data_IF_811696497928
#
_entry.id   IF_811696497928
#
_cell.length_a   1.000
_cell.length_b   1.000
_cell.length_c   1.000
_cell.angle_alpha   90.00
_cell.angle_beta   90.00
_cell.angle_gamma   90.00
#
_symmetry.space_group_name_H-M   'P 1'
#
loop_
_entity.id
_entity.type
_entity.pdbx_description
1 polymer ?
#
# COMPACT_ATOMS: atom_id res chain seq x y z
N UNK A 1 53.54 13.44 -7.07
CA UNK A 1 52.76 13.08 -7.81
C UNK A 1 51.67 12.63 -7.17
N UNK A 2 50.63 13.77 -6.93
CA UNK A 2 50.09 14.09 -5.61
C UNK A 2 48.55 12.87 -5.46
N UNK A 3 48.84 12.43 -4.41
CA UNK A 3 47.89 10.91 -3.86
C UNK A 3 46.47 11.72 -3.69
N UNK A 4 46.44 13.30 -4.23
CA UNK A 4 45.24 13.79 -3.45
C UNK A 4 43.77 13.86 -4.23
N UNK A 5 44.50 13.73 -5.65
CA UNK A 5 43.29 13.67 -6.77
C UNK A 5 43.22 11.91 -6.96
N UNK A 6 43.61 11.09 -6.91
CA UNK A 6 42.97 9.83 -6.48
C UNK A 6 41.74 9.93 -5.75
N UNK A 7 41.62 10.01 -4.54
CA UNK A 7 40.28 10.20 -3.70
C UNK A 7 39.52 10.99 -4.54
N UNK A 8 39.66 11.67 -5.24
CA UNK A 8 37.87 12.87 -5.21
C UNK A 8 38.38 11.71 -6.74
N UNK A 9 38.82 11.13 -7.57
CA UNK A 9 37.95 10.80 -8.53
C UNK A 9 36.99 9.03 -8.67
N UNK A 10 37.52 9.06 -6.98
CA UNK A 10 36.62 7.53 -6.16
C UNK A 10 35.52 7.85 -5.70
N UNK A 11 35.00 8.82 -5.74
CA UNK A 11 34.14 9.62 -4.97
C UNK A 11 32.87 9.71 -6.37
N UNK A 12 32.91 9.55 -7.26
CA UNK A 12 32.17 9.99 -9.07
C UNK A 12 31.58 8.51 -8.93
N UNK A 13 32.01 8.06 -8.79
CA UNK A 13 31.24 6.22 -8.94
C UNK A 13 30.32 5.76 -8.48
N UNK A 14 29.82 6.32 -7.08
CA UNK A 14 28.79 6.12 -6.39
C UNK A 14 27.39 6.08 -7.25
N UNK A 15 27.38 5.59 -8.09
CA UNK A 15 26.03 5.75 -8.88
C UNK A 15 25.12 5.31 -8.02
N UNK A 16 23.63 5.56 -8.34
CA UNK A 16 22.40 5.36 -7.35
C UNK A 16 21.84 3.58 -7.15
N UNK A 17 22.55 3.02 -7.04
CA UNK A 17 21.98 1.60 -7.13
C UNK A 17 20.80 1.72 -7.14
N UNK A 18 19.53 2.15 -7.62
CA UNK A 18 18.33 2.19 -7.48
C UNK A 18 17.51 0.62 -7.34
N UNK A 19 17.72 0.02 -5.98
CA UNK A 19 17.64 -1.31 -5.81
C UNK A 19 15.98 -1.77 -6.24
N UNK A 20 15.82 -2.53 -7.31
CA UNK A 20 14.79 -3.12 -7.97
C UNK A 20 14.55 -3.60 -6.41
N UNK A 21 13.29 -3.34 -5.81
CA UNK A 21 12.86 -3.99 -4.85
C UNK A 21 11.58 -4.71 -5.08
N UNK A 22 11.41 -6.31 -5.11
CA UNK A 22 10.50 -7.02 -5.88
C UNK A 22 9.50 -6.93 -5.32
N UNK A 23 8.63 -7.00 -5.72
CA UNK A 23 6.51 -7.24 -5.42
C UNK A 23 5.92 -7.81 -5.64
N UNK A 24 4.94 -8.56 -4.98
CA UNK A 24 4.24 -9.14 -4.92
C UNK A 24 2.59 -8.29 -5.59
N UNK A 25 2.06 -8.82 -6.44
CA UNK A 25 0.95 -8.57 -7.03
C UNK A 25 0.00 -9.20 -6.83
N UNK A 26 -0.97 -8.43 -6.20
CA UNK A 26 -2.49 -8.83 -5.68
C UNK A 26 -3.74 -8.55 -6.56
N UNK A 27 -4.23 -9.26 -6.61
CA UNK A 27 -5.43 -9.25 -7.59
C UNK A 27 -6.66 -9.26 -6.40
N UNK A 28 -7.67 -8.43 -6.08
CA UNK A 28 -8.96 -8.70 -5.54
C UNK A 28 -9.69 -7.67 -6.26
N UNK A 29 -10.61 -8.61 -5.23
CA UNK A 29 -12.26 -8.25 -6.68
C UNK A 29 -12.98 -7.32 -5.07
N UNK A 30 -13.26 -6.21 -5.50
CA UNK A 30 -14.12 -5.24 -4.64
C UNK A 30 -15.12 -4.44 -5.26
N UNK A 31 -16.20 -4.63 -4.79
CA UNK A 31 -17.58 -4.52 -5.30
C UNK A 31 -17.90 -5.14 -7.12
N UNK A 32 -18.24 -4.10 -7.76
CA UNK A 32 -17.94 -4.83 -9.09
C UNK A 32 -16.23 -4.86 -10.14
N UNK A 33 -15.57 -4.28 -9.07
CA UNK A 33 -14.77 -3.31 -9.60
C UNK A 33 -13.35 -4.92 -9.57
N UNK A 34 -12.29 -4.99 -10.56
CA UNK A 34 -10.92 -5.31 -10.31
C UNK A 34 -10.39 -4.58 -9.55
N UNK A 35 -9.18 -5.24 -8.72
CA UNK A 35 -8.24 -3.93 -8.07
C UNK A 35 -6.64 -4.76 -7.80
N UNK A 36 -5.80 -4.15 -8.37
CA UNK A 36 -4.47 -4.65 -8.21
C UNK A 36 -3.69 -3.90 -7.10
N UNK A 37 -2.99 -4.04 -6.16
CA UNK A 37 -1.84 -3.86 -5.58
C UNK A 37 -0.35 -4.44 -5.86
N UNK A 38 0.46 -3.34 -5.30
CA UNK A 38 1.79 -3.79 -5.24
C UNK A 38 2.20 -4.32 -3.80
N UNK A 39 2.36 -5.08 -3.67
CA UNK A 39 3.32 -5.05 -2.05
C UNK A 39 4.61 -5.67 -2.22
N UNK A 40 5.43 -4.75 -1.37
CA UNK A 40 6.97 -5.43 -1.06
C UNK A 40 7.00 -6.53 -0.84
N UNK A 41 7.59 -7.41 -0.93
CA UNK A 41 7.98 -9.03 -0.36
C UNK A 41 9.11 -8.41 0.83
N UNK A 42 9.51 -7.54 1.33
CA UNK A 42 10.03 -7.34 2.87
C UNK A 42 8.61 -6.78 3.64
N UNK A 43 7.55 -6.38 3.24
CA UNK A 43 6.43 -6.19 3.91
C UNK A 43 6.01 -7.13 4.50
N UNK A 44 6.01 -8.74 3.72
CA UNK A 44 5.30 -10.00 3.73
C UNK A 44 6.15 -10.46 4.80
N UNK A 45 7.39 -10.49 4.85
CA UNK A 45 8.57 -10.76 5.46
C UNK A 45 8.00 -10.24 7.30
N UNK A 46 8.07 -9.24 7.44
CA UNK A 46 7.44 -8.73 8.63
C UNK A 46 5.84 -8.50 8.72
N UNK A 47 5.01 -8.98 8.25
CA UNK A 47 3.73 -9.62 8.48
C UNK A 47 3.52 -10.33 9.30
N UNK A 48 2.42 -9.73 10.34
CA UNK A 48 1.98 -10.33 11.31
C UNK A 48 0.86 -11.86 11.03
N UNK A 49 1.92 -12.83 10.84
CA UNK A 49 0.41 -14.02 10.53
C UNK A 49 -0.46 -13.85 11.82
N UNK A 50 -2.02 -14.34 11.39
CA UNK A 50 -3.26 -13.82 12.47
C UNK A 50 -4.04 -15.37 12.03
N UNK A 51 -4.48 -16.27 12.91
CA UNK A 51 -6.00 -16.70 12.92
C UNK A 51 -6.70 -16.13 13.50
N UNK A 52 -8.06 -15.49 12.41
CA UNK A 52 -9.33 -14.88 12.65
C UNK A 52 -10.07 -15.72 13.55
N UNK A 53 -10.18 -16.77 13.86
CA UNK A 53 -11.00 -17.76 14.73
C UNK A 53 -10.80 -17.88 16.35
N UNK A 54 -9.27 -17.40 16.16
CA UNK A 54 -8.59 -17.65 18.02
C UNK A 54 -7.86 -16.54 18.29
N UNK A 55 -7.52 -15.20 17.49
CA UNK A 55 -6.83 -14.06 17.98
C UNK A 55 -7.94 -12.80 17.40
N UNK A 56 -7.34 -11.72 18.55
CA UNK A 56 -7.89 -10.16 18.10
C UNK A 56 -6.79 -10.14 16.86
N UNK A 57 -7.80 -9.21 16.06
CA UNK A 57 -6.50 -8.74 14.43
C UNK A 57 -5.50 -7.52 15.17
N UNK A 58 -4.23 -8.17 14.68
CA UNK A 58 -3.50 -7.17 14.95
C UNK A 58 -2.75 -6.08 15.02
N UNK A 59 -4.20 -5.24 14.08
CA UNK A 59 -4.86 -4.15 13.25
C UNK A 59 -6.03 -3.99 14.03
N UNK A 60 -6.70 -3.23 14.41
CA UNK A 60 -8.13 -2.40 14.40
C UNK A 60 -8.85 -1.87 13.00
N UNK A 61 -9.82 -2.30 13.20
CA UNK A 61 -10.58 -1.03 11.91
C UNK A 61 -10.39 0.46 12.48
N UNK A 62 -10.47 0.83 13.00
CA UNK A 62 -9.96 2.28 13.32
C UNK A 62 -8.52 2.82 13.10
N UNK A 63 -7.59 1.82 14.14
CA UNK A 63 -6.45 1.96 13.20
C UNK A 63 -5.72 1.99 11.58
N UNK A 64 -6.83 1.16 11.22
CA UNK A 64 -6.49 0.81 9.94
C UNK A 64 -6.70 2.58 9.14
N UNK A 65 -8.19 3.16 9.36
CA UNK A 65 -8.45 4.38 8.96
C UNK A 65 -7.87 5.34 9.19
N UNK A 66 -6.99 5.41 10.73
CA UNK A 66 -6.03 6.12 10.99
C UNK A 66 -5.22 6.45 10.23
N UNK A 67 -5.01 5.23 9.65
CA UNK A 67 -3.02 4.80 8.98
C UNK A 67 -3.53 5.68 7.66
N UNK A 68 -4.51 5.21 6.96
CA UNK A 68 -5.06 6.02 5.86
C UNK A 68 -4.96 7.69 6.09
N UNK A 69 -5.71 8.13 7.19
CA UNK A 69 -5.61 9.52 7.10
C UNK A 69 -4.13 10.00 7.12
N UNK A 70 -3.43 9.27 8.03
CA UNK A 70 -2.11 10.18 8.10
C UNK A 70 -1.26 9.75 6.95
N UNK A 71 -1.36 8.85 5.96
CA UNK A 71 -0.97 9.51 4.63
C UNK A 71 -1.46 10.28 3.84
N UNK A 72 -2.10 11.22 3.59
CA UNK A 72 -3.01 11.94 3.13
C UNK A 72 -2.43 13.39 3.99
N UNK A 73 -1.79 13.33 5.58
CA UNK A 73 -1.50 14.45 6.25
C UNK A 73 0.19 14.67 5.30
N UNK A 74 0.83 13.52 5.70
CA UNK A 74 2.18 13.57 4.35
C UNK A 74 1.91 13.67 3.26
N UNK A 75 1.00 13.48 2.75
CA UNK A 75 0.61 13.71 0.80
C UNK A 75 0.36 15.11 0.68
N UNK A 76 1.13 16.49 0.91
CA UNK A 76 0.42 17.74 1.03
C UNK A 76 -0.42 17.90 -0.26
N UNK A 77 -0.11 17.30 -1.19
CA UNK A 77 -1.00 17.65 -2.37
C UNK A 77 -2.19 16.91 -2.50
N UNK A 78 -2.55 15.84 -1.60
CA UNK A 78 -3.89 15.31 -1.74
C UNK A 78 -4.68 15.88 -0.70
N UNK A 79 -5.91 15.92 -1.07
CA UNK A 79 -7.20 16.34 -0.21
C UNK A 79 -7.15 15.19 0.61
N UNK A 80 -7.77 15.05 2.35
CA UNK A 80 -8.39 14.27 2.98
C UNK A 80 -9.30 13.64 2.21
N UNK A 81 -9.20 12.32 2.76
CA UNK A 81 -10.47 11.44 2.18
C UNK A 81 -11.66 11.99 3.40
N UNK A 82 -12.86 12.17 2.30
CA UNK A 82 -14.21 12.66 3.18
C UNK A 82 -14.73 11.77 3.96
N UNK A 83 -14.69 10.26 3.22
CA UNK A 83 -14.98 9.54 4.12
C UNK A 83 -14.55 8.01 3.74
N UNK A 84 -14.46 7.66 5.01
CA UNK A 84 -14.93 5.74 4.52
C UNK A 84 -16.17 5.41 4.08
N UNK A 85 -16.23 4.60 3.33
CA UNK A 85 -17.18 4.26 2.34
C UNK A 85 -17.72 2.56 2.65
N UNK A 86 -16.59 1.65 2.75
CA UNK A 86 -16.52 0.30 2.88
C UNK A 86 -15.09 0.02 3.38
N UNK A 87 -15.34 -1.11 4.34
CA UNK A 87 -14.15 -1.88 4.63
C UNK A 87 -14.56 -3.13 4.61
N UNK A 88 -13.47 -3.76 4.16
CA UNK A 88 -13.45 -5.68 4.18
C UNK A 88 -12.09 -5.98 4.59
N UNK A 89 -12.05 -7.41 5.58
CA UNK A 89 -11.11 -7.84 5.83
C UNK A 89 -11.26 -9.03 5.11
N UNK A 90 -9.81 -9.34 4.21
CA UNK A 90 -9.86 -10.80 3.66
C UNK A 90 -8.18 -11.11 3.61
N UNK A 91 -8.27 -12.06 3.71
CA UNK A 91 -7.19 -12.84 3.64
C UNK A 91 -6.42 -12.91 2.27
N UNK A 92 -5.27 -12.90 2.11
CA UNK A 92 -4.31 -12.22 0.77
C UNK A 92 -4.19 -14.06 0.20
N UNK A 93 -4.82 -13.80 -1.29
CA UNK A 93 -4.75 -14.79 -1.67
C UNK A 93 -3.20 -15.87 -1.83
N UNK A 94 -3.28 -17.04 -2.27
CA UNK A 94 -2.10 -17.72 -1.83
C UNK A 94 -1.19 -17.77 -0.65
N UNK A 95 -2.01 -16.94 0.32
CA UNK A 95 -0.83 -16.62 1.45
C UNK A 95 -1.50 -16.69 2.41
N UNK A 96 -1.72 -18.34 2.96
CA UNK A 96 -2.75 -18.54 4.34
C UNK A 96 -2.20 -17.60 5.60
N UNK A 97 -3.28 -17.24 6.40
CA UNK A 97 -3.10 -16.03 7.40
C UNK A 97 -2.44 -15.09 7.62
N UNK A 98 -2.29 -14.72 6.11
CA UNK A 98 -2.22 -13.42 5.56
C UNK A 98 -3.13 -12.42 5.30
N UNK A 99 -3.21 -11.01 6.81
CA UNK A 99 -5.35 -10.93 6.14
C UNK A 99 -4.90 -9.21 6.16
N UNK A 100 -5.65 -9.10 5.25
CA UNK A 100 -5.29 -7.25 4.93
C UNK A 100 -6.27 -6.82 4.95
N UNK A 101 -6.68 -5.07 4.95
CA UNK A 101 -8.30 -4.56 5.15
C UNK A 101 -7.95 -4.14 3.45
N UNK A 102 -9.12 -4.46 2.81
CA UNK A 102 -9.92 -3.07 1.66
C UNK A 102 -10.41 -2.17 2.05
N UNK A 103 -10.36 -0.72 2.60
CA UNK A 103 -10.81 0.36 1.95
C UNK A 103 -11.07 1.10 0.93
N UNK A 104 -12.10 1.67 1.02
CA UNK A 104 -12.85 2.46 0.32
C UNK A 104 -13.00 3.46 0.42
N UNK A 105 -12.13 4.58 -0.06
CA UNK A 105 -12.54 5.99 0.38
C UNK A 105 -13.19 7.01 -0.40
N UNK A 106 -14.24 8.01 0.00
CA UNK A 106 -14.20 9.06 -0.96
C UNK A 106 -13.49 9.99 -1.15
N UNK A 107 -12.85 10.52 -2.48
CA UNK A 107 -12.03 11.56 -2.36
C UNK A 107 -12.95 13.16 -2.49
N UNK A 108 -12.71 14.27 -2.64
CA UNK A 108 -13.18 15.18 -2.82
C UNK A 108 -13.04 15.65 -4.25
N UNK A 109 -13.41 15.22 -5.17
CA UNK A 109 -13.07 15.21 -6.36
C UNK A 109 -14.57 15.94 -6.95
N UNK A 110 -14.77 17.40 -6.79
CA UNK A 110 -16.18 18.26 -7.18
C UNK A 110 -17.10 17.59 -8.28
N UNK A 111 -17.03 16.96 -9.17
CA UNK A 111 -16.91 16.30 -10.81
C UNK A 111 -17.92 15.01 -10.65
N UNK A 112 -17.62 14.78 -9.63
CA UNK A 112 -18.04 13.03 -9.63
C UNK A 112 -17.43 12.31 -8.35
N UNK A 113 -18.01 11.95 -7.53
CA UNK A 113 -17.69 10.59 -6.29
C UNK A 113 -16.38 9.69 -7.52
N UNK A 114 -15.24 10.05 -6.86
CA UNK A 114 -14.11 9.00 -7.29
C UNK A 114 -13.47 8.36 -6.22
N UNK A 115 -13.42 7.03 -6.06
CA UNK A 115 -13.18 6.20 -5.11
C UNK A 115 -12.08 6.01 -4.85
N UNK A 116 -11.37 6.20 -4.44
CA UNK A 116 -9.48 5.32 -3.77
C UNK A 116 -9.73 4.41 -2.63
N UNK A 117 -9.57 2.94 -3.08
CA UNK A 117 -9.17 1.87 -2.65
C UNK A 117 -7.76 1.55 -2.05
N UNK A 118 -7.86 1.39 -1.07
CA UNK A 118 -6.32 1.16 -0.14
C UNK A 118 -6.28 -0.44 0.33
N UNK A 119 -4.75 -0.87 0.27
CA UNK A 119 -4.76 -2.29 1.09
C UNK A 119 -4.32 -1.65 2.00
N UNK A 120 -4.53 -2.29 3.39
CA UNK A 120 -3.86 -1.85 4.63
C UNK A 120 -3.67 -2.99 5.21
N UNK A 121 -1.94 -3.33 5.57
CA UNK A 121 -2.01 -4.78 6.16
C UNK A 121 -2.19 -4.75 7.47
N UNK A 122 -1.37 -5.80 8.06
CA UNK A 122 -1.83 -5.68 9.65
C UNK A 122 -1.25 -5.33 10.74
N UNK A 123 -0.08 -4.93 9.51
CA UNK A 123 1.32 -4.26 10.56
C UNK A 123 1.00 -2.56 10.56
N UNK A 124 -0.31 -2.11 9.89
CA UNK A 124 -0.29 -0.80 9.78
C UNK A 124 0.01 -0.07 8.77
N UNK A 125 0.89 -0.78 7.62
CA UNK A 125 1.25 -0.49 5.84
C UNK A 125 0.16 -0.36 5.28
N UNK A 126 0.26 1.13 4.71
CA UNK A 126 -1.05 1.35 3.37
C UNK A 126 -0.75 1.63 2.36
N UNK A 127 -0.99 0.61 1.20
CA UNK A 127 -0.88 0.81 0.26
C UNK A 127 -1.77 0.90 -0.68
N UNK A 128 -1.68 1.72 -1.52
CA UNK A 128 -2.90 2.60 -2.82
C UNK A 128 -3.42 1.16 -3.76
N UNK A 129 -4.24 0.67 -3.64
CA UNK A 129 -4.48 -0.19 -5.00
C UNK A 129 -4.90 0.82 -6.25
N UNK A 130 -4.89 0.33 -7.65
CA UNK A 130 -5.48 0.40 -8.51
C UNK A 130 -6.55 -0.11 -8.90
N UNK A 131 -7.57 0.54 -9.76
CA UNK A 131 -8.55 0.07 -10.48
C UNK A 131 -8.22 -0.29 -11.34
N UNK A 132 -8.52 -1.39 -12.22
CA UNK A 132 -8.22 -1.84 -13.29
C UNK A 132 -9.68 -1.55 -14.16
N UNK A 133 -9.45 -0.42 -14.64
CA UNK A 133 -10.60 -0.42 -15.83
C UNK A 133 -10.87 -0.94 -16.52
N UNK A 134 -11.95 -1.70 -17.35
CA UNK A 134 -12.45 -2.43 -18.54
C UNK A 134 -11.87 -1.96 -19.69
N UNK A 135 -10.54 -1.92 -20.41
CA UNK A 135 -9.78 -1.44 -20.94
C UNK A 135 -10.80 -2.08 -22.48
N UNK A 136 -12.11 -1.59 -22.76
CA UNK A 136 -12.97 -1.89 -24.04
C UNK A 136 -12.05 -2.07 -25.06
N UNK A 137 -12.21 -3.33 -25.57
CA UNK A 137 -11.40 -3.94 -26.64
C UNK A 137 -11.27 -3.19 -28.19
#
# INVERSE_FOLDING_TARGET
MNHRWLWLLLAIFSGNAQSFQPSIEIIEQFDDVKLVAFINETDIENYPLWHPLTEAPPLSVSKAIQAIKDLYKTNRDQLLPKSVKEIELRELSRHEYYWHYLVKVKTNDDKKPKYQIYVVLMNGKVIPALIESESYK
#
